data_IF_523715144829
#
_entry.id   IF_523715144829
#
_cell.length_a   1.000
_cell.length_b   1.000
_cell.length_c   1.000
_cell.angle_alpha   90.00
_cell.angle_beta   90.00
_cell.angle_gamma   90.00
#
_symmetry.space_group_name_H-M   'P 1'
#
loop_
_entity.id
_entity.type
_entity.pdbx_description
1 polymer ?
#
# COMPACT_ATOMS: atom_id res chain seq x y z
N UNK A 1 34.38 -38.04 60.69
CA UNK A 1 33.92 -38.48 59.28
C UNK A 1 32.49 -37.29 58.97
N UNK A 2 33.08 -35.89 58.66
CA UNK A 2 31.57 -35.24 58.54
C UNK A 2 31.22 -35.18 57.43
N UNK A 3 30.53 -35.78 56.78
CA UNK A 3 29.37 -35.84 55.28
C UNK A 3 28.83 -34.21 55.26
N UNK A 4 29.13 -33.95 54.10
CA UNK A 4 28.59 -32.62 53.30
C UNK A 4 27.94 -32.84 52.21
N UNK A 5 26.50 -32.55 52.73
CA UNK A 5 25.28 -32.86 52.13
C UNK A 5 25.08 -31.23 50.69
N UNK A 6 25.88 -32.16 49.49
CA UNK A 6 25.59 -30.57 48.61
C UNK A 6 23.84 -30.92 47.98
N UNK A 7 23.60 -29.38 48.66
CA UNK A 7 22.34 -29.66 47.53
C UNK A 7 22.84 -28.87 46.20
N UNK A 8 22.25 -29.64 45.27
CA UNK A 8 22.15 -29.34 43.67
C UNK A 8 20.69 -28.89 43.95
N UNK A 9 20.75 -27.60 43.75
CA UNK A 9 19.49 -26.99 43.48
C UNK A 9 19.24 -27.06 41.71
N UNK A 10 18.50 -28.22 40.97
CA UNK A 10 18.48 -27.74 39.97
C UNK A 10 17.85 -27.38 39.45
N UNK A 11 17.69 -25.82 39.26
CA UNK A 11 16.57 -24.98 38.75
C UNK A 11 16.03 -25.36 37.23
N UNK A 12 14.96 -25.82 37.10
CA UNK A 12 14.14 -26.38 36.17
C UNK A 12 13.57 -24.71 35.24
N UNK A 13 14.95 -23.92 34.62
CA UNK A 13 14.51 -23.12 34.11
C UNK A 13 13.50 -23.05 32.41
N UNK A 14 12.05 -23.07 33.39
CA UNK A 14 10.78 -22.79 32.20
C UNK A 14 11.16 -21.82 31.06
N UNK A 15 11.32 -22.38 30.20
CA UNK A 15 11.89 -22.05 28.53
C UNK A 15 10.75 -20.65 28.60
N UNK A 16 10.16 -19.62 29.65
CA UNK A 16 8.83 -19.14 28.68
C UNK A 16 9.25 -18.47 28.02
N UNK A 17 7.87 -18.16 27.55
CA UNK A 17 8.07 -18.41 25.37
C UNK A 17 8.07 -16.87 25.19
N UNK A 18 9.38 -16.41 24.51
CA UNK A 18 9.71 -15.39 24.26
C UNK A 18 9.24 -15.26 22.25
N UNK A 19 8.11 -14.16 21.87
CA UNK A 19 7.27 -14.61 20.54
C UNK A 19 7.22 -13.12 20.19
N UNK A 20 7.22 -13.23 18.70
CA UNK A 20 7.47 -12.12 17.71
C UNK A 20 5.54 -12.30 17.49
N UNK A 21 4.69 -11.71 17.84
CA UNK A 21 3.36 -12.03 17.41
C UNK A 21 2.79 -10.63 16.08
N UNK A 22 3.26 -9.67 15.71
CA UNK A 22 2.57 -9.00 14.96
C UNK A 22 4.09 -8.08 14.44
N UNK A 23 4.32 -8.12 12.94
CA UNK A 23 5.70 -7.29 12.08
C UNK A 23 4.79 -6.37 11.26
N UNK A 24 5.14 -5.30 11.09
CA UNK A 24 4.65 -4.14 10.32
C UNK A 24 6.31 -3.93 9.35
N UNK A 25 5.85 -3.70 8.02
CA UNK A 25 6.50 -2.41 7.54
C UNK A 25 5.88 -1.19 6.89
N UNK A 26 6.40 -0.20 7.00
CA UNK A 26 5.63 1.29 6.66
C UNK A 26 4.94 1.27 7.97
N UNK A 27 4.17 0.88 9.39
CA UNK A 27 3.27 0.41 9.75
C UNK A 27 2.26 -0.10 9.38
N UNK A 28 1.99 -0.80 8.35
CA UNK A 28 1.13 -2.15 7.77
C UNK A 28 2.00 -3.09 7.82
N UNK A 29 0.54 -4.08 8.01
CA UNK A 29 1.32 -5.95 7.51
C UNK A 29 1.92 -5.86 6.34
N UNK A 30 1.38 -6.23 5.78
CA UNK A 30 1.84 -6.19 4.34
C UNK A 30 1.40 -5.26 3.27
N UNK A 31 2.43 -4.11 3.16
CA UNK A 31 1.98 -3.30 2.19
C UNK A 31 2.34 -3.69 0.84
N UNK A 32 1.61 -2.72 0.08
CA UNK A 32 1.79 -3.70 -1.38
C UNK A 32 2.84 -2.45 -2.24
N UNK A 33 2.66 -0.73 -1.80
CA UNK A 33 2.85 0.09 -2.33
C UNK A 33 4.23 1.27 -1.69
N UNK A 34 5.05 0.25 -1.10
CA UNK A 34 6.24 0.96 -0.18
C UNK A 34 7.00 1.87 -1.34
N UNK A 35 6.88 3.17 -0.75
CA UNK A 35 7.24 4.27 -1.87
C UNK A 35 8.28 5.06 -0.77
N UNK A 36 9.44 4.15 -0.20
CA UNK A 36 10.68 4.57 0.24
C UNK A 36 12.06 3.99 -0.17
N UNK A 37 13.06 4.19 -0.27
CA UNK A 37 14.44 3.82 -0.45
C UNK A 37 14.84 3.18 1.04
N UNK A 38 14.20 3.47 1.57
CA UNK A 38 14.52 2.91 3.47
C UNK A 38 13.38 2.69 4.26
N UNK A 39 12.71 1.21 3.76
CA UNK A 39 11.00 1.07 4.16
C UNK A 39 11.63 0.57 6.15
N UNK A 40 10.85 1.20 7.22
CA UNK A 40 10.35 0.79 8.25
C UNK A 40 10.20 0.08 8.94
N UNK A 41 10.47 -1.41 9.58
CA UNK A 41 10.21 -2.41 10.52
C UNK A 41 9.81 -2.10 11.40
N UNK A 42 8.52 -2.94 12.37
CA UNK A 42 8.38 -3.18 13.64
C UNK A 42 7.81 -4.24 14.27
N UNK A 43 8.06 -4.36 15.35
CA UNK A 43 7.18 -5.31 15.73
C UNK A 43 7.25 -5.24 17.06
N UNK A 44 6.15 -6.78 17.60
CA UNK A 44 5.38 -6.73 18.72
C UNK A 44 6.47 -7.68 19.21
N UNK A 45 6.56 -7.90 20.55
CA UNK A 45 6.69 -9.57 21.11
C UNK A 45 5.82 -9.33 22.39
N UNK A 46 5.81 -10.61 22.65
CA UNK A 46 5.19 -11.20 23.81
C UNK A 46 5.98 -12.28 24.82
N UNK A 47 5.52 -12.07 25.60
CA UNK A 47 6.21 -13.16 26.64
C UNK A 47 5.35 -13.36 27.78
N UNK A 48 5.10 -14.93 28.65
CA UNK A 48 4.42 -15.63 29.32
C UNK A 48 5.47 -14.75 31.02
N UNK A 49 6.44 -14.12 30.85
CA UNK A 49 7.64 -13.60 31.95
C UNK A 49 7.39 -12.51 32.57
N UNK A 50 7.53 -11.79 33.34
CA UNK A 50 7.99 -10.75 34.04
C UNK A 50 9.06 -10.08 33.33
N UNK A 51 9.30 -8.74 33.21
CA UNK A 51 10.66 -8.32 33.30
C UNK A 51 10.99 -9.03 32.07
N UNK A 52 10.82 -8.70 30.74
CA UNK A 52 10.99 -9.30 29.12
C UNK A 52 11.65 -7.98 28.59
N UNK A 53 12.48 -7.76 28.66
CA UNK A 53 12.83 -6.36 27.64
C UNK A 53 13.65 -7.15 26.41
N UNK A 54 14.18 -6.72 25.02
CA UNK A 54 14.47 -6.71 23.96
C UNK A 54 15.89 -6.25 24.24
N UNK A 55 16.90 -7.26 24.11
CA UNK A 55 18.60 -6.18 24.09
C UNK A 55 18.82 -6.25 23.00
N UNK A 56 18.55 -7.00 21.66
CA UNK A 56 18.88 -6.88 20.41
C UNK A 56 17.95 -7.84 19.54
N UNK A 57 18.20 -7.21 18.20
CA UNK A 57 17.16 -8.40 17.12
C UNK A 57 18.08 -8.97 15.89
N UNK A 58 17.10 -9.28 15.02
CA UNK A 58 17.98 -9.46 13.53
C UNK A 58 16.97 -9.26 12.88
N UNK A 59 17.24 -8.88 11.94
CA UNK A 59 16.62 -8.99 9.90
C UNK A 59 17.20 -9.51 9.21
N UNK A 60 15.67 -10.21 8.67
CA UNK A 60 16.89 -10.78 7.69
C UNK A 60 15.23 -10.76 6.50
N UNK A 61 15.71 -10.35 4.84
CA UNK A 61 14.68 -9.98 3.99
C UNK A 61 15.50 -10.62 2.90
N UNK A 62 15.09 -11.70 2.16
CA UNK A 62 14.84 -11.93 0.71
C UNK A 62 13.65 -11.78 -0.53
N UNK A 63 14.56 -11.95 -1.15
CA UNK A 63 13.25 -12.08 -3.04
C UNK A 63 12.27 -13.46 -2.84
N UNK A 64 11.50 -13.20 -3.51
CA UNK A 64 10.53 -14.30 -4.43
C UNK A 64 11.10 -15.78 -4.39
N UNK A 65 12.57 -15.94 -4.84
CA UNK A 65 13.41 -16.74 -5.11
C UNK A 65 13.75 -17.50 -3.82
N UNK A 66 13.75 -16.69 -2.88
CA UNK A 66 14.44 -17.01 -1.14
C UNK A 66 16.20 -16.34 -0.66
N UNK A 67 16.51 -15.93 -2.25
CA UNK A 67 17.64 -15.28 -1.99
C UNK A 67 17.88 -14.15 -1.20
N UNK A 68 18.54 -13.93 -0.22
CA UNK A 68 18.58 -13.19 0.56
C UNK A 68 19.31 -11.67 -0.24
N UNK A 69 18.62 -10.75 0.38
CA UNK A 69 19.04 -9.57 -0.36
C UNK A 69 19.45 -8.97 0.93
N UNK A 70 19.44 -8.55 2.62
CA UNK A 70 20.00 -8.04 3.42
C UNK A 70 19.77 -9.30 4.24
N UNK A 71 20.73 -9.32 5.59
CA UNK A 71 20.76 -9.80 6.85
C UNK A 71 21.18 -8.67 7.74
N UNK A 72 21.11 -8.37 8.47
CA UNK A 72 21.27 -7.15 9.44
C UNK A 72 22.21 -7.92 10.59
N UNK A 73 22.65 -9.22 10.43
CA UNK A 73 22.76 -9.20 11.53
C UNK A 73 22.49 -9.58 13.24
N UNK A 74 22.90 -9.17 14.06
CA UNK A 74 22.63 -9.41 15.34
C UNK A 74 23.05 -8.32 15.68
N UNK A 75 21.74 -7.21 15.66
CA UNK A 75 22.18 -5.90 16.19
C UNK A 75 21.60 -5.42 18.11
N UNK A 76 22.54 -4.74 18.63
CA UNK A 76 22.34 -4.75 19.86
C UNK A 76 21.73 -3.45 19.97
N UNK A 77 20.27 -3.48 20.43
CA UNK A 77 19.28 -2.67 20.10
C UNK A 77 18.06 -2.89 20.75
N UNK A 78 17.30 -2.21 21.75
CA UNK A 78 16.00 -2.30 22.32
C UNK A 78 15.20 -1.65 21.65
N UNK A 79 15.23 -1.02 20.71
CA UNK A 79 13.98 -0.35 19.13
C UNK A 79 13.79 -1.61 18.61
N UNK A 80 12.22 -1.41 18.70
CA UNK A 80 11.69 -2.54 18.10
C UNK A 80 10.53 -2.05 17.00
N UNK A 81 10.25 -0.77 16.61
CA UNK A 81 9.47 -0.02 15.91
C UNK A 81 10.39 1.06 15.13
N UNK A 82 10.10 1.26 13.87
CA UNK A 82 10.67 2.35 13.35
C UNK A 82 12.23 2.20 12.84
N UNK A 83 12.18 0.86 13.00
CA UNK A 83 13.70 0.31 12.40
C UNK A 83 13.98 0.23 11.10
N UNK A 84 14.58 1.06 10.13
CA UNK A 84 14.97 1.24 9.21
C UNK A 84 15.97 0.55 8.35
N UNK A 85 15.59 -0.17 7.30
CA UNK A 85 16.13 -0.89 6.22
C UNK A 85 17.55 -0.18 6.23
N UNK A 86 18.94 -0.90 6.44
CA UNK A 86 20.34 -0.42 6.26
C UNK A 86 21.27 -1.44 5.40
N UNK A 87 20.21 -2.23 4.30
CA UNK A 87 21.53 -2.90 3.78
C UNK A 87 22.08 -1.89 2.32
N UNK A 88 22.62 -2.48 1.91
CA UNK A 88 23.90 -1.69 0.86
C UNK A 88 23.34 -1.91 -0.63
N UNK A 89 22.26 -3.16 -0.83
CA UNK A 89 21.60 -3.36 -1.85
C UNK A 89 20.23 -2.03 -2.16
N UNK A 90 20.31 -1.76 -3.20
CA UNK A 90 19.23 -0.99 -3.58
C UNK A 90 17.72 -1.89 -3.24
N UNK A 91 16.94 -1.74 -2.77
CA UNK A 91 15.35 -2.31 -3.14
C UNK A 91 14.83 -2.43 -4.21
N UNK A 92 14.58 -3.01 -5.10
CA UNK A 92 14.20 -2.53 -6.32
C UNK A 92 13.00 -2.17 -6.77
N UNK A 93 12.44 -1.42 -7.60
CA UNK A 93 10.91 -0.79 -7.80
C UNK A 93 9.70 -2.29 -8.29
N UNK A 94 8.51 -1.86 -8.14
CA UNK A 94 7.80 -3.24 -8.27
C UNK A 94 8.28 -4.56 -8.25
N UNK A 95 9.27 -4.95 -6.99
CA UNK A 95 9.55 -6.19 -6.42
C UNK A 95 9.11 -6.28 -5.08
N UNK A 96 8.71 -7.54 -4.81
CA UNK A 96 8.09 -8.10 -3.97
C UNK A 96 9.45 -8.63 -3.07
N UNK A 97 9.57 -8.53 -1.27
CA UNK A 97 10.79 -8.89 -0.51
C UNK A 97 9.97 -9.51 0.55
N UNK A 98 10.23 -10.89 1.28
CA UNK A 98 10.30 -11.51 2.16
C UNK A 98 10.93 -10.73 3.63
N UNK A 99 10.28 -10.98 4.30
CA UNK A 99 11.36 -10.51 5.50
C UNK A 99 10.93 -10.84 7.00
N UNK A 100 11.91 -11.58 7.67
CA UNK A 100 11.41 -11.62 9.29
C UNK A 100 12.24 -11.22 10.36
N UNK A 101 11.61 -11.27 11.15
CA UNK A 101 12.67 -10.60 12.89
C UNK A 101 12.98 -12.17 13.89
N UNK A 102 14.30 -11.78 14.26
CA UNK A 102 14.22 -12.46 15.41
C UNK A 102 15.00 -11.70 16.16
N UNK A 103 14.43 -11.88 17.87
CA UNK A 103 15.24 -10.88 19.03
C UNK A 103 15.60 -11.69 20.24
N UNK A 104 16.41 -11.20 21.11
CA UNK A 104 17.51 -11.73 21.81
C UNK A 104 16.47 -10.55 23.44
N UNK A 105 16.18 -11.14 24.48
CA UNK A 105 16.09 -10.69 25.82
C UNK A 105 17.32 -10.53 26.58
N UNK A 106 17.43 -9.36 27.59
CA UNK A 106 18.22 -9.47 28.32
C UNK A 106 18.81 -10.48 29.18
N UNK A 107 18.65 -11.42 29.19
CA UNK A 107 19.25 -12.38 29.54
C UNK A 107 20.12 -13.33 28.50
N UNK A 108 20.22 -12.44 27.08
CA UNK A 108 20.32 -12.91 25.79
C UNK A 108 20.23 -14.57 25.60
N UNK A 109 18.76 -14.56 25.94
CA UNK A 109 17.66 -15.92 25.02
C UNK A 109 17.23 -15.22 24.11
N UNK A 110 17.15 -16.06 23.17
CA UNK A 110 17.13 -15.93 21.78
C UNK A 110 15.17 -16.21 21.76
N UNK A 111 14.31 -15.65 20.51
CA UNK A 111 13.02 -16.13 19.87
C UNK A 111 13.20 -17.09 18.78
N UNK A 112 12.31 -17.91 18.78
CA UNK A 112 12.40 -18.23 17.76
C UNK A 112 11.54 -16.92 16.48
N UNK A 113 12.38 -17.40 14.99
CA UNK A 113 11.82 -16.35 14.34
C UNK A 113 10.23 -15.99 14.05
N UNK A 114 9.96 -14.71 13.65
CA UNK A 114 8.82 -14.44 13.40
C UNK A 114 8.12 -15.05 11.78
N UNK A 115 6.84 -14.88 12.07
CA UNK A 115 6.45 -16.10 10.55
C UNK A 115 6.92 -14.55 9.49
N UNK A 116 7.02 -15.11 8.42
CA UNK A 116 7.58 -14.41 7.09
C UNK A 116 6.67 -13.49 6.83
N UNK A 117 6.84 -12.20 6.27
CA UNK A 117 5.79 -11.01 6.43
C UNK A 117 6.66 -10.63 5.07
N UNK A 118 5.66 -9.47 4.39
CA UNK A 118 6.11 -9.51 2.82
C UNK A 118 5.91 -7.96 2.80
N UNK A 119 6.64 -7.32 1.87
CA UNK A 119 6.06 -5.99 1.77
C UNK A 119 6.81 -5.86 0.03
N UNK A 120 5.86 -5.10 -0.55
CA UNK A 120 5.88 -4.42 -2.01
C UNK A 120 6.64 -2.99 -2.43
N UNK A 121 7.66 -3.30 -3.21
CA UNK A 121 8.21 -1.72 -3.42
C UNK A 121 7.14 -1.24 -4.38
N UNK A 122 6.74 0.23 -3.68
CA UNK A 122 6.07 0.80 -5.27
C UNK A 122 6.99 1.11 -6.73
N UNK A 123 6.10 0.21 -8.09
CA UNK A 123 6.87 0.78 -9.08
C UNK A 123 7.78 1.96 -9.49
N UNK A 124 8.82 2.29 -10.32
CA UNK A 124 8.98 3.52 -10.57
C UNK A 124 8.09 3.78 -11.75
N UNK A 125 7.61 5.04 -11.80
CA UNK A 125 6.71 5.94 -12.98
C UNK A 125 5.87 5.01 -13.24
N UNK A 126 4.82 4.99 -12.22
CA UNK A 126 3.46 4.41 -12.29
C UNK A 126 2.97 5.45 -13.51
N UNK A 127 3.10 6.34 -13.61
CA UNK A 127 2.66 7.70 -14.33
C UNK A 127 3.22 7.38 -15.86
N UNK A 128 4.52 6.67 -15.95
CA UNK A 128 4.88 6.08 -17.16
C UNK A 128 3.73 5.93 -18.47
N UNK A 129 3.85 6.06 -20.12
CA UNK A 129 2.25 6.50 -20.84
C UNK A 129 1.28 6.08 -20.47
N UNK A 130 0.70 6.70 -19.16
CA UNK A 130 -0.36 6.68 -18.74
C UNK A 130 -1.33 8.22 -19.40
N UNK A 131 -2.20 7.94 -20.24
CA UNK A 131 -3.18 9.29 -20.38
C UNK A 131 -4.28 8.69 -19.08
N UNK A 132 -4.46 10.60 -18.58
CA UNK A 132 -5.81 10.74 -17.78
C UNK A 132 -6.92 10.56 -18.43
N UNK A 133 -8.04 9.79 -18.16
CA UNK A 133 -9.40 9.59 -18.85
C UNK A 133 -10.39 10.53 -18.34
N UNK A 134 -10.92 11.06 -19.14
CA UNK A 134 -12.09 12.00 -18.72
C UNK A 134 -13.19 11.74 -19.58
N UNK A 135 -14.34 12.12 -18.78
CA UNK A 135 -15.61 11.77 -19.64
C UNK A 135 -16.01 13.40 -20.33
N UNK A 136 -15.56 14.74 -19.78
CA UNK A 136 -15.46 15.81 -20.24
C UNK A 136 -13.98 16.57 -20.06
N UNK A 137 -13.87 17.41 -21.52
CA UNK A 137 -12.25 18.12 -20.96
C UNK A 137 -12.40 19.02 -19.90
N UNK A 138 -11.13 19.75 -19.08
CA UNK A 138 -11.44 20.94 -18.80
C UNK A 138 -12.52 21.93 -19.02
N UNK A 139 -11.74 22.35 -20.23
CA UNK A 139 -11.82 23.41 -21.16
C UNK A 139 -13.32 23.50 -21.71
N UNK A 140 -14.69 22.22 -21.72
CA UNK A 140 -15.82 22.32 -21.85
C UNK A 140 -16.79 22.46 -20.56
N UNK A 141 -15.61 22.39 -19.48
CA UNK A 141 -16.88 22.24 -18.19
C UNK A 141 -16.89 23.64 -17.71
N UNK A 142 -16.49 24.65 -18.00
CA UNK A 142 -16.25 25.83 -17.47
C UNK A 142 -16.33 26.10 -16.21
N UNK A 143 -15.42 25.68 -15.52
CA UNK A 143 -14.95 25.65 -14.01
C UNK A 143 -14.29 26.66 -14.06
N UNK A 144 -14.92 27.82 -13.11
CA UNK A 144 -14.21 28.77 -12.36
C UNK A 144 -12.35 28.55 -12.22
N UNK A 145 -11.28 29.50 -12.73
CA UNK A 145 -9.96 29.31 -12.38
C UNK A 145 -10.20 30.05 -11.17
N UNK A 146 -8.57 29.70 -10.24
CA UNK A 146 -8.47 30.19 -8.94
C UNK A 146 -8.97 29.46 -7.76
N UNK A 147 -8.54 29.44 -6.66
CA UNK A 147 -9.31 28.61 -5.31
C UNK A 147 -9.29 29.70 -4.49
N UNK A 148 -10.27 29.80 -3.56
CA UNK A 148 -10.35 30.37 -2.46
C UNK A 148 -10.82 29.83 -1.54
N UNK A 149 -9.93 29.63 -0.92
CA UNK A 149 -10.04 28.55 0.71
C UNK A 149 -10.79 29.20 1.95
N UNK A 150 -10.25 30.35 1.90
CA UNK A 150 -11.17 31.22 3.33
C UNK A 150 -11.88 32.53 2.96
N UNK A 151 -12.57 32.19 1.82
CA UNK A 151 -13.77 33.33 2.11
C UNK A 151 -14.93 32.94 1.95
N UNK A 152 -15.70 33.69 3.28
CA UNK A 152 -16.90 33.14 3.80
C UNK A 152 -18.17 33.43 3.12
N UNK A 153 -17.73 34.20 2.24
CA UNK A 153 -19.01 34.60 0.82
C UNK A 153 -18.20 34.65 -0.19
N UNK A 154 -19.07 33.92 -1.23
CA UNK A 154 -19.14 33.95 -2.63
C UNK A 154 -19.54 35.56 -3.44
N UNK A 155 -18.60 35.76 -4.11
CA UNK A 155 -19.39 37.05 -4.84
C UNK A 155 -20.40 36.92 -5.45
N UNK A 156 -21.18 38.18 -6.04
CA UNK A 156 -22.40 37.39 -6.98
C UNK A 156 -21.93 36.65 -8.36
N UNK A 157 -20.86 37.99 -8.93
CA UNK A 157 -19.96 37.59 -10.04
C UNK A 157 -19.71 35.74 -9.87
N UNK A 158 -19.17 35.53 -8.93
CA UNK A 158 -18.55 33.90 -8.49
C UNK A 158 -19.43 32.81 -8.61
N UNK A 159 -20.43 33.43 -7.96
CA UNK A 159 -21.93 32.75 -7.99
C UNK A 159 -22.58 32.38 -9.16
N UNK A 160 -22.66 33.28 -10.29
CA UNK A 160 -22.65 33.05 -11.29
C UNK A 160 -22.00 31.94 -12.45
N UNK A 161 -20.65 32.45 -11.94
CA UNK A 161 -19.46 31.50 -13.13
C UNK A 161 -20.13 30.09 -12.43
N UNK A 162 -20.16 29.78 -11.78
CA UNK A 162 -20.64 28.47 -10.80
C UNK A 162 -21.65 28.20 -11.57
N UNK A 163 -22.57 28.51 -11.62
CA UNK A 163 -23.78 28.29 -12.18
C UNK A 163 -23.84 27.99 -13.92
N UNK A 164 -23.06 28.50 -14.33
CA UNK A 164 -22.56 28.34 -16.13
C UNK A 164 -22.29 27.06 -16.03
N UNK A 165 -21.71 26.57 -14.67
CA UNK A 165 -20.41 25.27 -15.28
C UNK A 165 -21.41 23.69 -16.59
N UNK A 166 -20.62 23.28 -17.01
CA UNK A 166 -21.37 22.33 -17.27
C UNK A 166 -21.92 20.94 -16.51
N UNK A 167 -23.07 20.60 -16.72
CA UNK A 167 -23.45 19.74 -15.89
C UNK A 167 -22.63 18.54 -15.33
N UNK A 168 -22.35 18.54 -16.62
CA UNK A 168 -21.62 16.65 -16.65
C UNK A 168 -20.51 16.46 -15.45
N UNK A 169 -20.34 18.09 -15.37
CA UNK A 169 -18.34 18.21 -14.60
C UNK A 169 -19.42 17.80 -13.04
N UNK A 170 -20.57 18.10 -12.64
CA UNK A 170 -20.84 17.67 -11.43
C UNK A 170 -21.92 16.16 -10.96
N UNK A 171 -21.65 15.41 -12.37
CA UNK A 171 -22.49 14.20 -12.26
C UNK A 171 -21.34 12.90 -12.03
N UNK A 172 -21.56 11.91 -11.27
CA UNK A 172 -20.75 10.73 -11.13
C UNK A 172 -20.64 10.29 -12.24
N UNK A 173 -19.62 9.78 -13.16
CA UNK A 173 -19.19 8.92 -14.32
C UNK A 173 -19.06 7.28 -14.11
N UNK A 174 -19.56 6.80 -15.01
CA UNK A 174 -19.50 5.41 -15.01
C UNK A 174 -18.87 4.65 -15.89
N UNK A 175 -17.09 4.40 -16.06
CA UNK A 175 -16.39 4.24 -16.96
C UNK A 175 -16.47 2.15 -16.84
N UNK A 176 -16.73 2.19 -18.67
CA UNK A 176 -16.16 0.30 -18.35
C UNK A 176 -15.60 -0.15 -19.54
N UNK A 177 -14.59 -0.65 -19.96
CA UNK A 177 -13.87 -1.65 -20.47
C UNK A 177 -13.69 -3.14 -20.60
N UNK A 178 -14.43 -3.44 -21.36
CA UNK A 178 -13.70 -5.08 -21.63
C UNK A 178 -12.78 -6.02 -21.96
N UNK A 179 -12.13 -6.50 -21.48
CA UNK A 179 -11.05 -7.04 -22.30
C UNK A 179 -11.40 -8.85 -22.37
N UNK A 180 -10.07 -9.49 -22.85
CA UNK A 180 -10.12 -10.87 -23.44
C UNK A 180 -8.91 -10.88 -22.67
N UNK A 181 -8.54 -12.40 -22.03
CA UNK A 181 -7.21 -13.12 -20.87
C UNK A 181 -6.73 -13.99 -22.06
N UNK A 182 -5.88 -13.96 -23.10
CA UNK A 182 -5.37 -14.66 -24.30
C UNK A 182 -4.76 -15.37 -23.71
N UNK A 183 -3.62 -15.42 -22.35
CA UNK A 183 -2.99 -16.42 -22.46
C UNK A 183 -2.92 -15.96 -20.53
N UNK A 184 -2.42 -17.48 -19.85
CA UNK A 184 -2.08 -17.18 -18.72
C UNK A 184 -0.81 -16.08 -17.96
N UNK A 185 -1.25 -15.60 -17.15
CA UNK A 185 -0.53 -14.90 -16.80
C UNK A 185 -0.43 -15.53 -14.77
N UNK A 186 1.43 -14.63 -14.34
CA UNK A 186 1.44 -15.04 -13.38
C UNK A 186 0.72 -14.29 -12.42
N UNK A 187 0.82 -12.49 -12.74
CA UNK A 187 0.13 -11.61 -11.85
C UNK A 187 -0.09 -10.61 -12.80
N UNK A 188 -1.43 -9.71 -12.55
CA UNK A 188 -1.96 -8.80 -12.80
C UNK A 188 -2.59 -7.60 -11.90
N UNK A 189 -1.51 -6.50 -11.68
CA UNK A 189 -2.04 -5.48 -10.93
C UNK A 189 -2.44 -4.07 -11.47
N UNK A 190 -3.64 -3.51 -10.90
CA UNK A 190 -4.39 -1.83 -11.09
C UNK A 190 -3.42 -1.23 -10.30
N UNK A 191 -2.81 -0.21 -11.04
CA UNK A 191 -3.11 1.19 -10.50
C UNK A 191 -4.22 2.11 -10.81
N UNK A 192 -4.19 2.90 -9.81
CA UNK A 192 -5.67 3.22 -10.27
C UNK A 192 -5.97 4.50 -9.53
N UNK A 193 -6.12 5.70 -9.52
CA UNK A 193 -6.58 7.12 -8.54
C UNK A 193 -7.85 7.67 -9.62
N UNK A 194 -8.57 8.04 -8.65
CA UNK A 194 -9.97 8.89 -9.57
C UNK A 194 -9.61 9.97 -8.22
N UNK A 195 -9.23 11.41 -8.60
CA UNK A 195 -9.39 12.55 -7.89
C UNK A 195 -10.85 12.73 -7.43
N UNK A 196 -10.87 12.91 -6.33
CA UNK A 196 -12.27 12.90 -5.89
C UNK A 196 -11.95 11.65 -4.96
N UNK A 197 -13.40 10.71 -5.79
CA UNK A 197 -13.43 9.13 -4.71
C UNK A 197 -13.42 8.40 -6.76
N UNK A 198 -13.01 6.66 -6.26
CA UNK A 198 -13.59 5.92 -7.29
C UNK A 198 -13.92 4.76 -6.07
N UNK A 199 -14.93 3.70 -7.09
CA UNK A 199 -14.89 2.61 -7.03
C UNK A 199 -15.11 1.63 -8.45
N UNK A 200 -13.95 0.70 -8.19
CA UNK A 200 -13.50 -0.21 -8.83
C UNK A 200 -14.20 -1.49 -8.93
N UNK A 201 -14.30 -1.84 -9.66
CA UNK A 201 -15.04 -3.29 -10.08
C UNK A 201 -15.11 -4.29 -11.46
N UNK A 202 -14.22 -5.48 -11.00
CA UNK A 202 -14.02 -6.52 -12.23
C UNK A 202 -15.17 -7.54 -12.36
N UNK A 203 -15.90 -8.08 -13.40
CA UNK A 203 -16.65 -8.71 -13.62
C UNK A 203 -18.45 -8.45 -12.80
N UNK A 204 -18.79 -7.13 -12.72
CA UNK A 204 -19.81 -7.43 -11.70
C UNK A 204 -20.01 -6.80 -10.35
N UNK A 205 -18.26 -7.05 -9.61
CA UNK A 205 -17.95 -7.07 -8.70
C UNK A 205 -17.10 -5.73 -8.22
N UNK A 206 -17.12 -5.47 -6.71
CA UNK A 206 -16.48 -4.69 -6.12
C UNK A 206 -14.87 -5.48 -6.00
N UNK A 207 -14.11 -4.61 -6.39
CA UNK A 207 -12.81 -5.27 -5.75
C UNK A 207 -12.02 -5.10 -4.36
N UNK A 208 -12.96 -4.13 -3.53
CA UNK A 208 -12.47 -3.75 -2.39
C UNK A 208 -13.89 -3.25 -1.60
N UNK A 209 -13.69 -3.12 -0.71
CA UNK A 209 -15.15 -2.65 0.47
C UNK A 209 -14.60 -1.55 1.12
N UNK A 210 -13.10 -1.04 1.34
CA UNK A 210 -12.67 0.32 0.98
C UNK A 210 -13.45 1.39 0.43
N UNK A 211 -13.80 2.34 1.29
CA UNK A 211 -15.24 3.28 0.87
C UNK A 211 -13.91 4.96 0.58
N UNK A 212 -14.09 5.83 -0.54
CA UNK A 212 -13.80 7.03 -0.39
C UNK A 212 -11.99 7.14 -0.79
N UNK A 213 -11.36 6.32 -1.42
CA UNK A 213 -10.46 6.07 -2.20
C UNK A 213 -10.29 6.85 -3.06
N UNK A 214 -9.26 7.52 -3.39
CA UNK A 214 -7.81 7.16 -2.77
C UNK A 214 -7.38 8.47 -1.61
N UNK A 215 -8.23 8.57 -0.98
CA UNK A 215 -8.17 9.68 -0.07
C UNK A 215 -8.23 11.06 -0.32
N UNK A 216 -8.47 12.44 0.29
CA UNK A 216 -8.59 13.80 -0.12
C UNK A 216 -6.53 13.95 0.09
N UNK A 217 -6.48 15.07 -0.76
CA UNK A 217 -5.64 16.00 -0.53
C UNK A 217 -5.45 17.00 -1.32
N UNK A 218 -3.92 17.72 -1.37
CA UNK A 218 -3.50 19.04 -2.41
C UNK A 218 -3.39 18.58 -3.63
N UNK A 219 -4.45 18.35 -4.40
CA UNK A 219 -4.13 17.78 -5.94
C UNK A 219 -3.28 18.13 -6.49
N UNK A 220 -3.08 19.75 -6.26
CA UNK A 220 -1.85 20.57 -7.42
C UNK A 220 -0.49 19.71 -7.07
N UNK A 221 -0.19 18.87 -5.88
CA UNK A 221 0.99 18.65 -5.12
C UNK A 221 1.50 16.90 -4.86
N UNK A 222 0.26 16.58 -4.92
CA UNK A 222 0.13 15.30 -4.64
C UNK A 222 -1.05 14.41 -4.98
N UNK A 223 -1.24 13.55 -5.94
CA UNK A 223 -2.13 12.57 -5.98
C UNK A 223 -2.02 11.39 -5.30
N UNK A 224 -3.45 10.87 -4.47
CA UNK A 224 -2.85 9.23 -3.99
C UNK A 224 -3.05 8.12 -5.46
N UNK A 225 -2.51 6.93 -5.40
CA UNK A 225 -2.87 5.91 -6.04
C UNK A 225 -3.01 4.78 -5.28
N UNK A 226 -4.26 4.01 -5.51
CA UNK A 226 -4.61 2.56 -4.76
C UNK A 226 -3.39 1.78 -5.77
N UNK A 227 -3.07 0.35 -5.16
CA UNK A 227 -2.94 -0.55 -6.36
C UNK A 227 -3.83 -1.92 -5.76
N UNK A 228 -4.13 -2.78 -6.40
CA UNK A 228 -4.85 -4.14 -6.61
C UNK A 228 -4.30 -5.26 -7.30
N UNK A 229 -4.28 -6.22 -6.60
CA UNK A 229 -3.41 -7.44 -7.45
C UNK A 229 -5.11 -8.11 -7.35
N UNK A 230 -5.57 -8.25 -8.88
CA UNK A 230 -6.61 -8.71 -9.38
C UNK A 230 -6.41 -10.37 -10.14
N UNK A 231 -5.49 -10.72 -9.82
CA UNK A 231 -4.88 -12.13 -10.77
C UNK A 231 -6.22 -13.24 -10.51
N UNK A 232 -6.64 -13.37 -9.35
CA UNK A 232 -6.99 -14.57 -8.82
C UNK A 232 -9.06 -14.70 -9.48
N UNK A 233 -9.46 -13.15 -9.38
CA UNK A 233 -10.60 -13.04 -9.77
C UNK A 233 -10.67 -12.72 -11.46
N UNK A 234 -9.53 -12.61 -12.32
CA UNK A 234 -9.36 -13.03 -13.59
C UNK A 234 -10.27 -14.47 -14.30
N UNK A 235 -11.11 -13.95 -15.41
CA UNK A 235 -11.61 -14.92 -16.69
C UNK A 235 -11.13 -14.96 -17.71
N UNK A 236 -11.59 -15.55 -18.95
CA UNK A 236 -11.68 -15.76 -20.39
C UNK A 236 -11.87 -14.09 -20.87
N UNK A 237 -12.95 -14.00 -20.48
CA UNK A 237 -14.15 -12.29 -20.66
C UNK A 237 -13.96 -11.50 -19.24
N UNK A 238 -13.33 -10.96 -19.36
CA UNK A 238 -13.59 -9.56 -18.15
C UNK A 238 -14.26 -8.23 -18.60
N UNK A 239 -14.95 -7.73 -17.85
CA UNK A 239 -15.19 -6.13 -17.82
C UNK A 239 -14.68 -5.30 -16.60
N UNK A 240 -14.18 -4.12 -16.50
CA UNK A 240 -13.25 -3.70 -15.36
C UNK A 240 -14.78 -2.15 -15.85
N UNK A 241 -15.04 -1.87 -14.41
CA UNK A 241 -16.22 -0.62 -14.24
C UNK A 241 -15.52 0.00 -13.19
N UNK A 242 -15.34 1.25 -13.51
CA UNK A 242 -15.10 2.40 -12.63
C UNK A 242 -16.23 3.47 -12.61
N UNK A 243 -16.58 3.48 -11.46
CA UNK A 243 -17.23 4.70 -11.04
C UNK A 243 -16.64 6.35 -10.73
N UNK A 244 -16.59 7.37 -11.06
CA UNK A 244 -15.84 8.40 -10.44
C UNK A 244 -17.18 9.28 -9.82
N UNK A 245 -16.53 9.87 -8.39
CA UNK A 245 -17.30 11.12 -7.54
C UNK A 245 -16.56 12.09 -8.10
N UNK A 246 -17.48 13.24 -7.78
CA UNK A 246 -16.27 14.51 -7.35
C UNK A 246 -15.74 14.72 -6.42
N UNK A 247 -16.05 14.00 -5.01
CA UNK A 247 -15.59 14.57 -3.49
C UNK A 247 -14.58 15.88 -3.72
N UNK A 248 -14.13 15.88 -2.72
CA UNK A 248 -13.24 17.13 -2.72
C UNK A 248 -12.53 17.40 -4.03
N UNK A 249 -11.86 16.79 -4.86
CA UNK A 249 -11.56 17.38 -6.17
C UNK A 249 -12.52 18.09 -6.73
N UNK A 250 -13.31 18.36 -6.82
CA UNK A 250 -14.52 19.42 -7.92
C UNK A 250 -16.14 19.66 -6.37
N UNK A 251 -15.46 20.11 -5.56
CA UNK A 251 -16.65 20.71 -4.92
C UNK A 251 -17.55 21.83 -5.61
N UNK A 252 -18.30 21.83 -6.46
CA UNK A 252 -18.98 23.17 -7.14
C UNK A 252 -20.22 23.57 -6.16
N UNK A 253 -20.64 23.57 -4.68
CA UNK A 253 -21.16 23.51 -4.08
C UNK A 253 -22.43 22.93 -4.26
N UNK A 254 -23.86 23.85 -3.93
CA UNK A 254 -24.86 23.15 -3.88
C UNK A 254 -25.91 23.72 -2.85
N UNK A 255 -26.35 23.10 -1.97
CA UNK A 255 -26.95 22.88 -0.82
C UNK A 255 -26.02 23.62 0.56
N UNK A 256 -25.04 23.53 0.18
CA UNK A 256 -23.90 23.85 1.21
C UNK A 256 -22.56 25.15 0.38
N UNK A 257 -22.46 26.16 0.55
CA UNK A 257 -21.52 26.75 -0.25
C UNK A 257 -20.40 27.36 0.52
N UNK A 258 -20.01 26.99 1.65
CA UNK A 258 -18.83 27.28 2.37
C UNK A 258 -17.29 27.00 1.60
N UNK A 259 -17.70 25.84 0.44
CA UNK A 259 -16.12 25.71 0.33
C UNK A 259 -16.92 25.06 -1.02
N UNK A 260 -16.21 25.98 -2.73
CA UNK A 260 -16.50 26.06 -3.85
C UNK A 260 -15.19 26.05 -4.27
N UNK A 261 -14.72 24.61 -4.56
CA UNK A 261 -13.18 24.72 -5.21
C UNK A 261 -13.21 23.21 -6.37
N UNK A 262 -12.55 23.68 -7.32
CA UNK A 262 -12.52 22.81 -8.20
C UNK A 262 -11.33 22.62 -8.56
N UNK A 263 -10.50 21.23 -8.70
CA UNK A 263 -9.10 20.98 -9.40
C UNK A 263 -9.25 20.70 -10.84
N UNK A 264 -10.53 20.03 -11.19
CA UNK A 264 -10.89 19.55 -12.49
C UNK A 264 -12.10 18.85 -12.52
N UNK A 265 -12.68 18.63 -13.72
CA UNK A 265 -14.03 17.62 -13.86
C UNK A 265 -13.39 16.27 -13.25
N UNK A 266 -14.18 15.01 -13.28
CA UNK A 266 -14.11 13.63 -12.93
C UNK A 266 -12.93 13.42 -13.65
N UNK A 267 -12.06 12.67 -13.47
CA UNK A 267 -10.96 12.32 -14.37
C UNK A 267 -10.49 10.97 -13.36
N UNK A 268 -9.94 9.87 -14.03
CA UNK A 268 -9.65 8.97 -13.97
C UNK A 268 -8.09 8.47 -14.69
N UNK A 269 -7.03 8.09 -13.57
CA UNK A 269 -5.70 7.60 -14.12
C UNK A 269 -6.10 6.00 -14.13
N UNK A 270 -5.89 4.94 -14.71
CA UNK A 270 -5.69 3.87 -14.50
C UNK A 270 -4.29 3.06 -15.21
N UNK A 271 -3.88 2.07 -14.50
CA UNK A 271 -2.85 1.43 -15.41
C UNK A 271 -3.15 0.16 -14.78
N UNK A 272 -3.14 -0.75 -16.08
CA UNK A 272 -2.50 -2.13 -15.57
C UNK A 272 -1.48 -2.93 -15.99
N UNK A 273 -0.95 -3.40 -15.08
CA UNK A 273 0.71 -4.33 -15.79
C UNK A 273 0.66 -5.72 -15.36
N UNK A 274 0.78 -6.47 -16.11
CA UNK A 274 0.91 -7.73 -16.18
C UNK A 274 1.91 -8.23 -16.16
N UNK A 275 2.32 -9.65 -15.30
CA UNK A 275 3.66 -10.27 -15.38
C UNK A 275 3.10 -11.69 -16.12
N UNK A 276 3.43 -11.92 -17.18
CA UNK A 276 3.62 -13.35 -17.95
C UNK A 276 3.97 -13.86 -16.95
N UNK A 277 4.00 -15.28 -16.82
CA UNK A 277 4.72 -16.84 -16.92
C UNK A 277 5.56 -17.17 -17.73
N UNK A 278 6.91 -16.81 -17.67
CA UNK A 278 8.05 -17.25 -18.38
C UNK A 278 7.97 -18.95 -18.08
N UNK A 279 7.47 -19.50 -19.25
CA UNK A 279 7.89 -21.07 -19.00
C UNK A 279 9.28 -20.90 -19.26
N UNK A 280 9.99 -21.41 -18.98
CA UNK A 280 11.42 -21.58 -19.16
C UNK A 280 11.36 -23.45 -19.99
N UNK A 281 11.74 -23.40 -21.28
CA UNK A 281 12.03 -24.90 -21.69
C UNK A 281 13.05 -25.19 -21.01
N UNK A 282 13.34 -25.51 -20.07
CA UNK A 282 14.28 -26.29 -19.94
C UNK A 282 14.10 -27.94 -20.09
N UNK A 283 14.25 -28.12 -21.81
CA UNK A 283 13.89 -29.78 -22.10
C UNK A 283 14.88 -29.81 -22.86
N UNK A 284 16.15 -30.03 -22.43
CA UNK A 284 17.54 -30.74 -23.14
C UNK A 284 17.07 -31.95 -22.13
N UNK A 285 16.97 -33.26 -22.18
CA UNK A 285 16.69 -34.46 -22.05
C UNK A 285 16.55 -35.33 -23.16
N UNK A 286 18.02 -35.41 -23.86
CA UNK A 286 18.85 -36.65 -24.88
C UNK A 286 19.39 -35.82 -25.55
#
# INVERSE_FOLDING_TARGET
MTILVFFVFVSCDSSGNLSIQKTTCEYQESPFLVNTRTPRFGWQIFSDRNQVAQSAYSIEITDAENNIIWNSGKIKSNQNQHVEYSGEKLLQPGKEYFWRVQVWDGRNRVSDRSKTNMFRMAPYDIEANVKWIDAITKKETNLPEGRNYHTLAISAEDSKRWLETNPLSKRNIYLRKDFLLNKPIEEEIIYISGPGHYELSLNGNRISDEQFNPMWSDYDKTVYCNAYNITKELKDKNTIGVLLGNGFHNEQGGRYTKMQVSFGPPTLFFKRQKRKIYFYKNVEIR
#
